data_IF_617900497655
#
_entry.id   IF_617900497655
#
_cell.length_a   1.000
_cell.length_b   1.000
_cell.length_c   1.000
_cell.angle_alpha   90.00
_cell.angle_beta   90.00
_cell.angle_gamma   90.00
#
_symmetry.space_group_name_H-M   'P 1'
#
loop_
_entity.id
_entity.type
_entity.pdbx_description
1 polymer ?
#
# COMPACT_ATOMS: atom_id res chain seq x y z
N UNK A 1 7.45 -15.65 -3.57
CA UNK A 1 7.52 -14.18 -3.81
C UNK A 1 8.20 -13.42 -3.38
N UNK A 2 9.13 -12.60 -4.18
CA UNK A 2 10.77 -11.85 -3.93
C UNK A 2 9.83 -10.93 -3.21
N UNK A 3 10.71 -11.08 -2.08
CA UNK A 3 10.81 -9.89 -1.06
C UNK A 3 11.62 -8.95 -1.11
N UNK A 4 12.26 -8.47 -2.11
CA UNK A 4 13.47 -8.07 -2.22
C UNK A 4 13.13 -6.48 -2.72
N UNK A 5 11.69 -6.45 -3.23
CA UNK A 5 10.91 -5.30 -3.48
C UNK A 5 10.61 -4.54 -2.19
N UNK A 6 9.23 -5.70 -1.19
CA UNK A 6 9.02 -5.05 0.46
C UNK A 6 10.53 -4.63 0.75
N UNK A 7 11.47 -4.99 0.81
CA UNK A 7 12.71 -4.86 1.24
C UNK A 7 13.35 -3.35 1.05
N UNK A 8 13.29 -3.11 -0.55
CA UNK A 8 13.92 -2.08 -0.94
C UNK A 8 13.98 -0.22 -0.39
N UNK A 9 14.74 0.02 -0.40
CA UNK A 9 14.62 1.74 -0.04
C UNK A 9 13.15 2.13 -0.78
N UNK A 10 13.47 2.46 -1.92
CA UNK A 10 12.17 2.68 -2.48
C UNK A 10 10.73 2.50 -2.08
N UNK A 11 10.42 1.30 -2.04
CA UNK A 11 9.24 0.64 -1.17
C UNK A 11 9.14 1.80 0.46
N UNK A 12 10.38 1.73 0.84
CA UNK A 12 9.88 2.01 2.50
C UNK A 12 9.81 3.50 2.83
N UNK A 13 10.56 4.01 1.57
CA UNK A 13 10.96 5.57 1.85
C UNK A 13 8.59 6.32 0.69
N UNK A 14 8.69 5.49 0.10
CA UNK A 14 7.33 5.45 -0.90
C UNK A 14 6.07 5.55 0.41
N UNK A 15 6.03 4.33 1.14
CA UNK A 15 5.33 3.83 1.97
C UNK A 15 5.36 4.62 3.19
N UNK A 16 6.28 5.15 3.54
CA UNK A 16 6.29 6.42 5.13
C UNK A 16 5.64 7.61 4.50
N UNK A 17 6.62 7.99 3.03
CA UNK A 17 5.56 9.24 2.99
C UNK A 17 4.44 9.22 2.61
N UNK A 18 3.96 8.04 2.06
CA UNK A 18 2.13 7.96 1.79
C UNK A 18 1.68 7.93 2.93
N UNK A 19 2.13 7.28 4.07
CA UNK A 19 1.54 7.25 5.27
C UNK A 19 1.85 8.33 6.31
N UNK A 20 2.72 9.14 6.50
CA UNK A 20 2.39 10.46 6.70
C UNK A 20 1.41 11.80 5.97
N UNK A 21 1.57 11.49 4.64
CA UNK A 21 0.52 12.27 3.61
C UNK A 21 -0.97 11.59 4.03
N UNK A 22 -1.16 10.52 4.45
CA UNK A 22 -2.53 10.65 5.22
C UNK A 22 -2.73 10.84 6.64
N UNK A 23 -1.83 11.37 7.00
CA UNK A 23 -1.80 11.98 8.90
C UNK A 23 -1.85 10.48 9.45
N UNK A 24 -1.43 9.37 8.85
CA UNK A 24 -1.59 7.86 10.12
C UNK A 24 -3.01 7.80 10.00
N UNK A 25 -3.80 8.05 9.59
CA UNK A 25 -5.13 7.78 9.21
C UNK A 25 -5.90 6.74 8.45
N UNK A 26 -6.16 5.45 8.90
CA UNK A 26 -6.85 4.54 8.30
C UNK A 26 -7.86 5.31 7.02
N UNK A 27 -7.94 4.58 5.54
CA UNK A 27 -8.44 5.62 4.88
C UNK A 27 -9.85 4.96 4.55
N UNK A 28 -10.45 3.59 5.19
CA UNK A 28 -11.49 2.66 5.15
C UNK A 28 -12.29 3.63 7.14
N UNK A 29 -12.30 3.27 8.37
CA UNK A 29 -12.59 3.51 8.81
C UNK A 29 -12.24 4.51 10.09
N UNK A 30 -11.46 5.86 9.34
CA UNK A 30 -11.15 6.97 9.95
C UNK A 30 -9.95 6.95 11.43
N UNK A 31 -9.89 5.43 11.77
CA UNK A 31 -9.24 5.09 12.95
C UNK A 31 -7.16 5.52 12.55
N UNK A 32 -6.39 5.04 13.62
CA UNK A 32 -5.37 4.54 13.58
C UNK A 32 -5.12 3.76 12.20
N UNK A 33 -4.37 4.27 11.79
CA UNK A 33 -3.61 3.49 10.43
C UNK A 33 -2.36 2.97 10.46
N UNK A 34 -1.97 1.66 10.15
CA UNK A 34 -0.66 0.95 10.34
C UNK A 34 -0.05 -0.19 9.24
N UNK A 35 -0.80 -0.47 8.17
CA UNK A 35 0.06 -0.86 7.24
C UNK A 35 -1.06 -0.18 5.72
N UNK A 36 -0.07 0.14 4.89
CA UNK A 36 0.20 0.86 3.64
C UNK A 36 -0.06 -0.68 2.83
N UNK A 37 -1.03 -0.45 1.50
CA UNK A 37 -1.37 -1.52 0.88
C UNK A 37 -1.30 -0.83 -0.57
N UNK A 38 -1.50 -2.18 -1.87
CA UNK A 38 -1.75 -0.97 -2.69
C UNK A 38 -3.03 -2.12 -2.77
N UNK A 39 -4.00 -0.78 -3.88
CA UNK A 39 -5.50 -1.07 -4.44
C UNK A 39 -5.15 -2.42 -5.44
N UNK A 40 -4.02 -2.08 -6.93
CA UNK A 40 -4.36 -2.75 -7.41
C UNK A 40 -3.05 -3.54 -7.14
N UNK A 41 -3.29 -4.84 -7.44
CA UNK A 41 -2.19 -6.21 -7.24
C UNK A 41 -0.97 -6.19 -7.74
N UNK A 42 -0.02 -6.14 -7.08
CA UNK A 42 1.33 -6.09 -7.85
C UNK A 42 1.56 -7.63 -7.87
N UNK A 43 1.62 -7.71 -9.17
CA UNK A 43 2.29 -9.19 -9.91
C UNK A 43 3.77 -9.61 -10.24
N UNK A 44 4.44 -10.32 -11.03
CA UNK A 44 5.67 -10.49 -11.36
C UNK A 44 5.58 -9.61 -12.73
N UNK A 45 4.99 -9.30 -13.04
CA UNK A 45 5.09 -8.60 -14.45
C UNK A 45 5.03 -7.09 -14.41
N UNK A 46 4.34 -6.34 -13.51
CA UNK A 46 4.00 -5.12 -13.10
C UNK A 46 4.92 -4.71 -11.69
N UNK A 47 5.86 -5.88 -10.90
CA UNK A 47 6.54 -4.92 -10.49
C UNK A 47 7.84 -4.43 -10.05
N UNK A 48 7.80 -4.56 -11.40
CA UNK A 48 9.04 -3.40 -12.19
C UNK A 48 8.52 -2.26 -12.34
N UNK A 49 7.15 -1.46 -12.11
CA UNK A 49 6.83 -0.39 -12.84
C UNK A 49 6.35 0.44 -12.17
N UNK A 50 6.36 1.85 -11.63
CA UNK A 50 7.07 2.46 -10.53
C UNK A 50 5.60 3.26 -10.73
N UNK A 51 4.90 3.38 -11.89
CA UNK A 51 3.38 3.93 -11.41
C UNK A 51 2.08 2.67 -10.88
N UNK A 52 2.36 1.38 -11.10
CA UNK A 52 1.86 0.48 -9.94
C UNK A 52 2.36 0.74 -8.78
N UNK A 53 3.82 -0.31 -8.72
CA UNK A 53 4.37 0.21 -7.59
C UNK A 53 5.03 1.50 -5.97
N UNK A 54 4.54 2.23 -7.21
CA UNK A 54 4.73 3.73 -5.72
C UNK A 54 4.02 4.60 -6.09
N UNK A 55 3.16 4.85 -7.05
CA UNK A 55 2.52 5.42 -6.94
C UNK A 55 1.52 5.73 -5.66
N UNK A 56 1.22 7.25 -5.52
CA UNK A 56 0.45 7.05 -4.36
C UNK A 56 -1.37 6.78 -4.74
N UNK A 57 -1.88 7.13 -5.82
CA UNK A 57 -3.18 6.81 -6.30
C UNK A 57 -3.41 5.09 -5.85
N UNK A 58 -2.47 4.28 -6.18
CA UNK A 58 -2.32 2.98 -6.01
C UNK A 58 -2.29 2.17 -4.90
N UNK A 59 -2.22 3.39 -3.60
CA UNK A 59 -1.61 2.86 -2.37
C UNK A 59 -3.28 3.19 -1.41
N UNK A 60 -3.24 2.20 -0.25
CA UNK A 60 -4.21 2.75 0.70
C UNK A 60 -3.66 2.57 1.93
N UNK A 61 -4.41 3.02 2.81
CA UNK A 61 -3.73 3.26 4.58
C UNK A 61 -4.75 2.91 5.53
N UNK A 62 -4.09 1.36 5.94
CA UNK A 62 -5.31 0.33 6.39
C UNK A 62 -4.66 0.66 8.25
N UNK A 63 -6.31 0.00 8.83
CA UNK A 63 -5.92 -0.43 10.14
C UNK A 63 -5.55 -2.01 10.48
N UNK A 64 -5.36 -2.55 11.35
CA UNK A 64 -4.33 -3.75 11.17
C UNK A 64 -5.70 -5.09 11.47
N UNK A 65 -7.44 -3.97 11.70
CA UNK A 65 -8.73 -5.20 11.56
C UNK A 65 -9.07 -5.05 10.71
N UNK A 66 -8.01 -5.34 9.60
CA UNK A 66 -8.73 -5.38 7.76
C UNK A 66 -10.30 -6.97 7.95
N UNK A 67 -10.95 -6.68 8.50
CA UNK A 67 -11.85 -7.37 8.10
C UNK A 67 -12.12 -7.75 7.26
N UNK A 68 -12.34 -8.74 6.35
CA UNK A 68 -11.46 -9.08 5.19
C UNK A 68 -12.75 -8.71 3.97
N UNK A 69 -12.89 -7.81 3.33
CA UNK A 69 -13.27 -7.37 2.25
C UNK A 69 -12.43 -7.12 1.12
N UNK A 70 -11.98 -7.71 0.35
CA UNK A 70 -11.47 -7.44 -1.07
C UNK A 70 -12.30 -6.28 -1.24
N UNK A 71 -11.93 -5.20 -1.88
CA UNK A 71 -12.12 -4.21 -2.47
C UNK A 71 -11.68 -4.02 -3.86
N UNK A 72 -10.56 -5.03 -4.21
CA UNK A 72 -10.16 -5.11 -5.57
C UNK A 72 -10.39 -6.28 -6.27
N UNK A 73 -11.70 -7.18 -6.23
CA UNK A 73 -11.94 -8.15 -7.01
C UNK A 73 -13.54 -7.54 -8.15
N UNK A 74 -12.95 -6.43 -8.87
CA UNK A 74 -13.95 -6.58 -10.40
C UNK A 74 -12.73 -5.89 -11.36
#
# INVERSE_FOLDING_TARGET
MNNDFYKSKEWRQCRNSYFIYKHGICERCGELGKIVHHKIYINKNNIIDPEVTLNFSNLILLCQDSRTKSIFNA
#
